data_IF_418094406967
#
_entry.id   IF_418094406967
#
_cell.length_a   1.000
_cell.length_b   1.000
_cell.length_c   1.000
_cell.angle_alpha   90.00
_cell.angle_beta   90.00
_cell.angle_gamma   90.00
#
_symmetry.space_group_name_H-M   'P 1'
#
loop_
_entity.id
_entity.type
_entity.pdbx_description
1 polymer ?
#
# COMPACT_ATOMS: atom_id res chain seq x y z
N UNK A 1 17.75 -1.51 -27.75
CA UNK A 1 18.01 -0.82 -26.82
C UNK A 1 17.55 -1.18 -25.29
N UNK A 2 18.19 -1.03 -24.42
CA UNK A 2 17.97 -1.90 -23.41
C UNK A 2 17.77 -0.57 -22.28
N UNK A 3 16.53 -0.41 -21.60
CA UNK A 3 15.94 0.42 -20.80
C UNK A 3 16.90 0.72 -19.27
N UNK A 4 17.33 -0.94 -19.02
CA UNK A 4 18.00 -0.73 -17.43
C UNK A 4 19.12 -0.46 -17.39
N UNK A 5 19.81 0.40 -16.66
CA UNK A 5 21.16 0.98 -16.28
C UNK A 5 21.29 2.58 -17.08
N UNK A 6 20.22 2.69 -17.97
CA UNK A 6 20.26 3.56 -18.90
C UNK A 6 19.50 4.80 -18.29
N UNK A 7 20.06 6.13 -18.66
CA UNK A 7 19.66 7.76 -18.44
C UNK A 7 18.35 8.04 -18.48
N UNK A 8 17.65 7.16 -19.15
CA UNK A 8 16.39 7.29 -19.74
C UNK A 8 15.66 6.66 -18.50
N UNK A 9 16.11 5.21 -18.14
CA UNK A 9 15.27 4.78 -16.64
C UNK A 9 15.94 5.69 -15.59
N UNK A 10 17.00 6.34 -15.25
CA UNK A 10 17.06 7.51 -14.19
C UNK A 10 15.98 8.54 -14.15
N UNK A 11 15.80 9.03 -15.37
CA UNK A 11 14.56 10.02 -15.66
C UNK A 11 13.29 9.52 -15.06
N UNK A 12 13.03 8.14 -15.26
CA UNK A 12 11.65 7.34 -15.18
C UNK A 12 11.59 7.37 -13.77
N UNK A 13 12.62 6.94 -12.98
CA UNK A 13 12.57 7.26 -11.21
C UNK A 13 12.38 8.58 -10.91
N UNK A 14 12.78 9.51 -11.54
CA UNK A 14 12.79 10.91 -11.07
C UNK A 14 11.36 11.11 -11.25
N UNK A 15 11.04 11.04 -12.56
CA UNK A 15 9.49 11.39 -12.78
C UNK A 15 8.33 10.46 -12.03
N UNK A 16 8.14 9.13 -11.80
CA UNK A 16 7.74 8.78 -10.93
C UNK A 16 7.91 9.20 -9.11
N UNK A 17 8.63 9.72 -8.97
CA UNK A 17 8.76 10.45 -7.96
C UNK A 17 8.35 11.78 -7.48
N UNK A 18 8.19 12.51 -8.53
CA UNK A 18 7.80 13.88 -8.48
C UNK A 18 6.13 13.70 -8.62
N UNK A 19 5.95 12.93 -9.68
CA UNK A 19 4.37 12.63 -9.85
C UNK A 19 3.66 12.48 -8.21
N UNK A 20 4.33 11.24 -8.02
CA UNK A 20 3.87 10.76 -6.30
C UNK A 20 4.04 11.55 -5.22
N UNK A 21 4.81 12.40 -5.07
CA UNK A 21 4.84 13.64 -4.28
C UNK A 21 3.94 14.68 -4.69
N UNK A 22 3.58 15.34 -5.86
CA UNK A 22 2.32 15.87 -6.40
C UNK A 22 1.19 15.44 -5.81
N UNK A 23 1.08 14.15 -6.24
CA UNK A 23 -0.65 13.17 -6.03
C UNK A 23 -0.61 13.60 -4.73
N UNK A 24 0.36 13.78 -3.51
CA UNK A 24 0.46 13.31 -2.22
C UNK A 24 0.36 14.79 -1.57
N UNK A 25 0.95 15.77 -1.96
CA UNK A 25 1.18 17.38 -2.07
C UNK A 25 -0.42 18.16 -2.17
N UNK A 26 -1.11 18.10 -3.09
CA UNK A 26 -2.21 18.20 -3.51
C UNK A 26 -3.36 18.15 -2.97
N UNK A 27 -3.29 16.27 -2.36
CA UNK A 27 -4.40 15.77 -1.78
C UNK A 27 -4.29 16.49 -0.58
N UNK A 28 -3.23 17.19 0.38
CA UNK A 28 -3.01 18.03 1.37
C UNK A 28 -3.23 19.59 1.04
N UNK A 29 -3.55 20.08 0.02
CA UNK A 29 -3.51 21.25 -0.69
C UNK A 29 -5.40 21.53 -0.69
N UNK A 30 -5.55 20.03 -1.03
CA UNK A 30 -7.19 20.13 -0.77
C UNK A 30 -7.69 20.46 -0.14
N UNK A 31 -7.42 19.52 1.44
CA UNK A 31 -8.01 19.47 2.31
C UNK A 31 -7.62 21.09 2.98
N UNK A 32 -6.90 21.90 2.37
CA UNK A 32 -6.85 22.84 3.53
C UNK A 32 -7.22 24.31 2.95
N UNK A 33 -7.43 24.07 1.44
CA UNK A 33 -9.06 25.23 0.41
C UNK A 33 -10.12 24.63 0.93
N UNK A 34 -10.74 23.57 1.44
CA UNK A 34 -11.84 23.05 2.17
C UNK A 34 -12.16 23.88 3.13
N UNK A 35 -11.40 23.45 3.94
CA UNK A 35 -11.20 23.88 5.45
C UNK A 35 -10.87 25.85 5.76
N UNK A 36 -10.54 26.52 4.45
CA UNK A 36 -10.44 27.79 4.29
C UNK A 36 -12.25 28.17 3.25
N UNK A 37 -12.91 27.59 2.85
CA UNK A 37 -14.17 27.15 2.32
C UNK A 37 -13.86 27.76 0.97
N UNK A 38 -12.80 27.10 -0.15
CA UNK A 38 -12.43 27.67 -1.31
C UNK A 38 -12.86 26.21 -2.11
N UNK A 39 -14.50 25.04 -2.21
CA UNK A 39 -14.55 24.42 -2.50
C UNK A 39 -14.35 24.10 -3.92
N UNK A 40 -14.29 24.91 -4.84
CA UNK A 40 -13.52 24.85 -6.31
C UNK A 40 -12.37 24.72 -6.47
N UNK A 41 -11.26 25.45 -5.68
CA UNK A 41 -9.78 25.14 -5.46
C UNK A 41 -9.94 23.96 -5.35
N UNK A 42 -10.33 22.90 -4.12
CA UNK A 42 -10.40 22.13 -3.33
C UNK A 42 -10.46 20.95 -4.52
N UNK A 43 -11.70 21.08 -5.60
CA UNK A 43 -12.07 19.93 -6.01
C UNK A 43 -10.66 20.03 -7.42
N UNK A 44 -10.05 21.70 -7.82
CA UNK A 44 -9.30 21.49 -9.03
C UNK A 44 -7.90 20.45 -8.05
N UNK A 45 -7.28 20.89 -7.09
CA UNK A 45 -6.32 19.69 -6.52
C UNK A 45 -6.85 18.34 -6.46
N UNK A 46 -8.04 17.97 -6.34
CA UNK A 46 -8.13 16.72 -5.80
C UNK A 46 -8.41 16.47 -7.47
N UNK A 47 -9.04 16.52 -8.52
CA UNK A 47 -8.60 16.29 -9.33
C UNK A 47 -7.00 15.87 -10.27
N UNK A 48 -6.74 17.32 -9.83
CA UNK A 48 -5.31 17.50 -10.34
C UNK A 48 -4.06 16.22 -9.40
N UNK A 49 -4.75 15.86 -8.54
CA UNK A 49 -3.90 15.33 -7.53
C UNK A 49 -4.28 13.68 -8.07
N UNK A 50 -5.61 13.03 -8.53
CA UNK A 50 -5.56 11.81 -9.40
C UNK A 50 -4.92 11.88 -10.90
N UNK A 51 -5.09 13.16 -11.93
CA UNK A 51 -3.56 12.71 -13.01
C UNK A 51 -2.55 12.57 -12.19
N UNK A 52 -2.32 13.48 -11.43
CA UNK A 52 -0.38 12.94 -11.27
C UNK A 52 -0.52 11.71 -10.70
N UNK A 53 -1.87 10.67 -10.02
CA UNK A 53 -1.42 9.21 -9.75
C UNK A 53 -1.45 8.59 -10.78
N UNK A 54 -2.38 9.14 -11.99
CA UNK A 54 -2.16 7.90 -13.37
C UNK A 54 -0.75 8.67 -13.96
N UNK A 55 -0.17 9.21 -13.87
CA UNK A 55 1.12 9.57 -14.82
C UNK A 55 1.92 9.30 -13.60
N UNK A 56 2.20 9.23 -12.52
CA UNK A 56 2.94 8.09 -11.56
C UNK A 56 3.06 6.50 -12.54
N UNK A 57 1.96 6.13 -12.14
CA UNK A 57 1.35 4.71 -12.56
C UNK A 57 1.75 4.44 -14.33
N UNK A 58 1.89 5.19 -15.06
CA UNK A 58 2.20 5.30 -16.56
C UNK A 58 4.03 4.95 -16.32
N UNK A 59 5.11 5.76 -15.28
CA UNK A 59 6.29 5.75 -15.35
C UNK A 59 6.55 4.39 -14.08
N UNK A 60 5.81 4.18 -13.77
CA UNK A 60 6.25 2.95 -12.95
C UNK A 60 5.84 1.48 -13.70
N UNK A 61 4.56 1.44 -14.80
CA UNK A 61 4.91 0.50 -15.59
C UNK A 61 5.93 0.38 -16.38
N UNK A 62 6.45 1.45 -17.33
CA UNK A 62 7.86 1.49 -18.29
C UNK A 62 8.79 1.12 -17.21
N UNK A 63 8.98 1.18 -15.80
CA UNK A 63 10.16 0.66 -15.41
C UNK A 63 9.66 -0.67 -15.07
N UNK A 64 8.74 -1.82 -14.91
CA UNK A 64 8.53 -3.15 -14.82
C UNK A 64 8.19 -3.43 -16.17
N UNK A 65 8.08 -3.20 -17.40
CA UNK A 65 8.35 -3.64 -18.55
C UNK A 65 6.78 -3.57 -19.35
N UNK A 66 6.27 -2.33 -18.66
CA UNK A 66 4.87 -2.30 -19.28
C UNK A 66 3.72 -2.65 -18.25
N UNK A 67 3.47 -3.44 -17.08
CA UNK A 67 2.62 -3.84 -16.71
C UNK A 67 2.93 -3.45 -14.99
N UNK A 68 1.62 -3.48 -14.56
CA UNK A 68 1.75 -3.70 -13.09
C UNK A 68 2.39 -4.76 -12.65
N UNK A 69 3.49 -5.43 -11.98
CA UNK A 69 4.17 -6.59 -11.22
C UNK A 69 2.37 -7.53 -10.89
N UNK A 70 2.80 -8.93 -10.58
CA UNK A 70 1.67 -9.78 -10.28
C UNK A 70 1.54 -9.86 -8.47
N UNK A 71 0.76 -9.99 -7.61
CA UNK A 71 0.34 -9.68 -6.46
C UNK A 71 1.29 -9.97 -5.65
N UNK A 72 1.98 -11.43 -6.23
CA UNK A 72 2.89 -11.95 -5.18
C UNK A 72 4.33 -11.55 -5.49
N UNK A 73 5.32 -10.67 -6.41
CA UNK A 73 5.76 -9.78 -7.17
C UNK A 73 5.23 -8.25 -5.94
N UNK A 74 4.08 -7.58 -5.80
CA UNK A 74 3.84 -6.83 -5.53
C UNK A 74 4.37 -6.82 -3.72
N UNK A 75 3.83 -8.13 -3.27
CA UNK A 75 3.68 -8.06 -2.12
C UNK A 75 5.24 -8.67 -1.38
N UNK A 76 6.52 -9.27 -2.45
CA UNK A 76 7.81 -9.41 -1.70
C UNK A 76 8.32 -7.88 -2.40
N UNK A 77 7.74 -7.02 -3.08
CA UNK A 77 8.91 -5.29 -3.32
C UNK A 77 8.15 -4.22 -2.01
N UNK A 78 6.58 -4.89 -1.59
CA UNK A 78 6.10 -3.91 -0.52
C UNK A 78 7.19 -4.82 0.60
N UNK A 79 7.32 -5.76 1.19
CA UNK A 79 7.92 -6.50 2.04
C UNK A 79 9.36 -6.00 2.60
N UNK A 80 9.37 -6.27 1.20
CA UNK A 80 11.27 -5.54 0.40
C UNK A 80 11.93 -3.69 1.37
N UNK A 81 10.97 -3.39 0.79
CA UNK A 81 10.61 -1.62 0.79
C UNK A 81 10.50 -1.26 2.54
N UNK A 82 9.39 -1.63 3.60
CA UNK A 82 9.19 -1.51 4.51
C UNK A 82 10.43 -2.16 5.25
N UNK A 83 10.69 -3.02 4.75
CA UNK A 83 11.98 -3.73 5.53
C UNK A 83 13.04 -2.49 6.06
N UNK A 84 13.78 -2.14 4.53
CA UNK A 84 14.56 -1.29 4.61
C UNK A 84 14.60 -0.32 5.20
N UNK A 85 12.97 0.38 4.86
CA UNK A 85 12.60 1.84 5.50
C UNK A 85 13.31 1.70 7.49
N UNK A 86 12.64 0.68 8.11
CA UNK A 86 12.55 0.01 9.19
C UNK A 86 13.92 -0.21 9.81
N UNK A 87 14.79 -0.68 9.01
CA UNK A 87 15.82 -1.17 9.69
C UNK A 87 17.05 -0.59 9.28
N UNK A 88 16.78 0.50 8.41
CA UNK A 88 18.29 1.17 7.97
C UNK A 88 17.84 2.69 7.38
N UNK A 89 17.06 2.94 6.66
CA UNK A 89 16.06 4.65 6.32
C UNK A 89 16.07 5.09 7.96
N UNK A 90 14.74 4.89 8.29
CA UNK A 90 14.45 5.86 9.40
C UNK A 90 15.44 5.72 11.02
N UNK A 91 16.25 4.46 10.86
CA UNK A 91 17.05 4.24 12.08
C UNK A 91 18.14 5.47 12.10
N UNK A 92 19.08 5.52 10.46
CA UNK A 92 19.66 6.59 10.32
C UNK A 92 18.94 7.97 10.60
N UNK A 93 17.99 8.23 9.61
CA UNK A 93 17.16 9.47 10.13
C UNK A 93 16.61 9.98 11.37
N UNK A 94 16.47 8.88 12.17
CA UNK A 94 16.76 9.45 13.85
C UNK A 94 18.40 9.09 14.51
N UNK A 95 19.02 9.18 13.81
CA UNK A 95 20.10 9.28 15.05
C UNK A 95 20.94 10.54 14.08
N UNK A 96 20.98 11.29 13.04
CA UNK A 96 20.70 12.20 12.54
C UNK A 96 20.17 13.28 13.31
N UNK A 97 18.97 13.18 12.99
CA UNK A 97 17.98 14.05 14.30
C UNK A 97 18.19 14.43 15.58
N UNK A 98 19.15 13.34 16.11
CA UNK A 98 19.45 13.04 17.21
C UNK A 98 20.79 14.14 17.35
N UNK A 99 21.52 13.88 16.73
CA UNK A 99 23.00 14.65 16.19
C UNK A 99 22.31 16.28 16.28
N UNK A 100 21.78 16.13 15.27
CA UNK A 100 21.24 17.72 15.14
C UNK A 100 20.44 18.45 16.36
N UNK A 101 20.21 17.70 17.40
CA UNK A 101 19.30 18.30 18.46
C UNK A 101 17.81 18.56 18.18
N UNK A 102 17.47 17.53 16.77
CA UNK A 102 15.77 17.53 16.54
C UNK A 102 15.21 16.52 17.23
N UNK A 103 15.55 16.31 18.31
CA UNK A 103 14.61 15.09 19.23
C UNK A 103 13.70 14.36 19.22
N UNK A 104 12.66 15.83 18.54
CA UNK A 104 10.84 15.21 18.30
C UNK A 104 10.93 15.00 17.26
N UNK A 105 11.96 15.23 16.23
CA UNK A 105 11.63 14.82 14.53
C UNK A 105 12.42 13.15 15.00
N UNK A 106 13.47 13.05 15.90
CA UNK A 106 14.24 11.57 15.96
C UNK A 106 12.81 10.50 16.74
N UNK A 107 12.61 11.26 17.96
CA UNK A 107 11.13 9.83 17.40
C UNK A 107 10.23 9.92 17.17
N UNK A 108 9.80 10.89 16.19
CA UNK A 108 8.76 10.60 15.66
C UNK A 108 9.38 9.49 13.81
N UNK A 109 10.79 9.98 13.78
CA UNK A 109 10.84 8.90 12.65
C UNK A 109 11.08 7.27 13.61
N UNK A 110 11.71 7.14 14.50
CA UNK A 110 11.56 6.15 15.14
C UNK A 110 10.26 5.33 15.53
N UNK A 111 8.86 6.10 16.04
CA UNK A 111 7.73 5.99 15.95
C UNK A 111 7.11 5.24 14.58
N UNK A 112 7.75 6.07 13.37
CA UNK A 112 6.87 5.43 12.08
C UNK A 112 8.07 4.19 11.78
N UNK A 113 9.47 3.88 12.10
CA UNK A 113 10.26 2.71 12.01
C UNK A 113 9.19 1.87 12.43
N UNK A 114 8.67 1.83 14.00
CA UNK A 114 8.06 0.72 14.43
C UNK A 114 6.61 0.23 13.54
N UNK A 115 5.58 1.51 13.28
CA UNK A 115 4.75 1.28 12.03
C UNK A 115 5.52 0.26 10.36
N UNK A 116 6.28 0.70 10.04
CA UNK A 116 6.54 -0.07 9.04
C UNK A 116 7.15 -1.44 9.28
N UNK A 117 7.72 -1.92 10.53
CA UNK A 117 7.89 -3.55 10.85
C UNK A 117 6.59 -3.63 10.97
N UNK A 118 5.25 -3.51 11.34
CA UNK A 118 4.14 -4.04 11.32
C UNK A 118 3.25 -4.27 10.06
N UNK A 119 4.18 -3.28 9.23
CA UNK A 119 3.52 -3.21 7.72
C UNK A 119 4.60 -4.56 6.87
N UNK A 120 5.74 -4.85 7.00
CA UNK A 120 6.22 -6.06 6.61
C UNK A 120 5.92 -7.14 7.28
N UNK A 121 5.98 -7.33 8.34
CA UNK A 121 5.17 -8.04 8.95
C UNK A 121 3.65 -9.06 8.25
N UNK A 122 2.79 -7.90 8.08
CA UNK A 122 2.05 -7.71 7.46
C UNK A 122 1.80 -8.46 5.62
N UNK A 123 2.28 -8.01 5.12
CA UNK A 123 2.88 -8.44 3.67
C UNK A 123 3.64 -9.32 3.73
N UNK A 124 4.44 -9.86 4.45
CA UNK A 124 4.78 -10.77 4.63
C UNK A 124 4.18 -12.36 4.95
N UNK A 125 3.39 -12.26 5.74
CA UNK A 125 2.01 -12.52 5.52
C UNK A 125 0.72 -13.02 5.24
N UNK A 126 0.87 -11.72 4.14
CA UNK A 126 0.38 -11.74 3.27
C UNK A 126 0.36 -12.84 1.94
N UNK A 127 1.85 -12.43 1.59
CA UNK A 127 2.91 -13.17 0.29
C UNK A 127 2.81 -15.30 0.73
N UNK A 128 3.06 -15.52 2.19
CA UNK A 128 2.48 -16.53 2.94
C UNK A 128 1.36 -17.46 2.27
N UNK A 129 0.50 -16.52 2.40
CA UNK A 129 -0.87 -16.93 2.36
C UNK A 129 -1.23 -17.38 0.46
N UNK A 130 -0.46 -16.41 0.33
CA UNK A 130 -1.16 -16.71 -1.52
C UNK A 130 -0.19 -17.75 -1.87
N UNK A 131 1.27 -17.64 -1.67
CA UNK A 131 2.02 -18.69 -2.17
C UNK A 131 2.06 -20.25 -1.08
N UNK A 132 0.93 -20.09 -0.29
CA UNK A 132 0.66 -21.53 0.26
C UNK A 132 -0.80 -21.70 -0.32
N UNK A 133 -1.78 -21.21 -1.14
CA UNK A 133 -2.97 -21.10 -1.07
C UNK A 133 -3.94 -21.65 -0.17
N UNK A 134 -3.27 -20.25 0.99
CA UNK A 134 -3.48 -19.93 2.52
C UNK A 134 -5.37 -18.79 2.46
N UNK A 135 -4.99 -18.01 1.22
CA UNK A 135 -5.93 -16.83 1.13
C UNK A 135 -7.32 -17.46 1.64
N UNK A 136 -7.56 -18.33 0.35
CA UNK A 136 -9.54 -18.87 0.95
C UNK A 136 -9.67 -19.89 1.64
N UNK A 137 -8.57 -20.64 1.97
CA UNK A 137 -7.97 -22.48 3.01
C UNK A 137 -7.42 -21.69 4.29
N UNK A 138 -7.59 -22.43 5.19
CA UNK A 138 -6.91 -22.93 6.20
C UNK A 138 -6.50 -24.01 6.86
N UNK A 139 -5.91 -23.78 8.03
CA UNK A 139 -5.62 -24.89 8.53
C UNK A 139 -7.05 -25.37 9.86
N UNK A 140 -7.48 -25.70 9.91
CA UNK A 140 -8.92 -25.97 10.82
C UNK A 140 -10.38 -25.10 10.28
N UNK A 141 -11.08 -25.07 10.67
CA UNK A 141 -12.37 -24.26 10.74
C UNK A 141 -12.24 -22.71 10.86
N UNK A 142 -12.35 -21.73 10.25
CA UNK A 142 -13.03 -20.36 10.21
C UNK A 142 -14.07 -20.26 9.78
N UNK A 143 -14.35 -18.73 10.18
CA UNK A 143 -15.42 -18.13 9.90
C UNK A 143 -15.23 -17.01 8.87
N UNK A 144 -15.73 -17.40 7.98
CA UNK A 144 -15.23 -16.80 6.66
C UNK A 144 -16.87 -15.68 6.46
N UNK A 145 -16.67 -14.40 5.80
CA UNK A 145 -17.36 -13.66 5.72
C UNK A 145 -17.48 -13.20 4.02
N UNK A 146 -18.76 -13.21 3.51
CA UNK A 146 -18.69 -12.28 2.02
C UNK A 146 -19.12 -11.20 2.31
N UNK A 147 -17.62 -10.84 1.81
CA UNK A 147 -17.62 -9.09 1.82
C UNK A 147 -18.71 -8.09 0.86
N UNK A 148 -19.47 -8.82 -0.04
CA UNK A 148 -20.65 -8.03 -0.51
C UNK A 148 -21.42 -8.21 0.11
N UNK A 149 -22.34 -9.67 0.47
CA UNK A 149 -23.49 -9.23 1.41
C UNK A 149 -23.76 -9.69 3.01
N UNK A 150 -22.31 -9.85 3.57
CA UNK A 150 -22.42 -10.39 4.94
C UNK A 150 -22.63 -11.73 4.95
N UNK A 151 -23.23 -12.65 3.92
CA UNK A 151 -23.24 -14.30 4.26
C UNK A 151 -21.91 -14.57 5.25
N UNK A 152 -22.70 -15.42 6.26
CA UNK A 152 -21.03 -16.03 7.35
C UNK A 152 -21.49 -17.66 6.74
N UNK A 153 -20.20 -18.02 6.46
CA UNK A 153 -20.18 -19.78 7.04
C UNK A 153 -18.89 -19.79 7.82
N UNK A 154 -18.97 -21.55 8.25
CA UNK A 154 -18.04 -21.71 9.16
C UNK A 154 -17.40 -23.03 8.26
N UNK A 155 -16.01 -23.16 7.96
CA UNK A 155 -15.25 -24.42 7.47
C UNK A 155 -13.76 -24.00 6.77
N UNK A 156 -12.86 -25.07 6.47
CA UNK A 156 -11.77 -24.97 6.52
C UNK A 156 -11.25 -23.90 5.00
N UNK A 157 -12.12 -24.07 4.10
CA UNK A 157 -12.08 -23.10 2.91
C UNK A 157 -13.44 -22.44 2.41
N UNK A 158 -13.14 -20.64 2.49
CA UNK A 158 -14.28 -19.69 1.99
C UNK A 158 -14.89 -20.90 0.66
N UNK A 159 -16.41 -20.05 0.66
CA UNK A 159 -17.67 -21.42 -0.86
C UNK A 159 -16.23 -20.79 -1.76
N UNK A 160 -17.14 -21.70 -2.89
CA UNK A 160 -16.38 -21.09 -4.45
C UNK A 160 -17.19 -19.93 -4.59
N UNK A 161 -18.58 -19.88 -4.62
CA UNK A 161 -19.33 -19.03 -4.80
C UNK A 161 -20.57 -18.56 -3.84
N UNK A 162 -20.35 -17.91 -3.45
CA UNK A 162 -21.39 -16.98 -2.03
C UNK A 162 -22.91 -17.68 -1.95
N UNK A 163 -23.81 -18.41 -1.55
CA UNK A 163 -25.11 -19.07 -2.02
C UNK A 163 -25.93 -17.82 -2.01
N UNK A 164 -25.98 -16.75 -1.21
CA UNK A 164 -26.70 -15.53 -0.90
C UNK A 164 -26.87 -14.91 -2.07
N UNK A 165 -25.48 -14.15 -2.67
CA UNK A 165 -25.39 -13.03 -3.81
C UNK A 165 -24.33 -13.43 -4.92
N UNK A 166 -24.22 -14.98 -5.42
CA UNK A 166 -23.82 -15.39 -6.17
C UNK A 166 -22.23 -14.78 -6.53
N UNK A 167 -21.85 -13.71 -5.84
CA UNK A 167 -20.31 -13.64 -5.39
C UNK A 167 -19.46 -14.86 -5.47
N UNK A 168 -18.40 -14.42 -6.43
CA UNK A 168 -17.13 -15.38 -6.56
C UNK A 168 -16.40 -15.67 -4.71
N UNK A 169 -15.63 -16.85 -4.71
CA UNK A 169 -14.84 -17.10 -3.46
C UNK A 169 -13.77 -15.64 -3.24
N UNK A 170 -13.53 -14.88 -4.29
CA UNK A 170 -13.05 -13.97 -4.24
C UNK A 170 -13.41 -12.70 -2.89
N UNK A 171 -14.51 -12.77 -2.99
CA UNK A 171 -15.48 -11.51 -1.93
C UNK A 171 -15.34 -12.37 -0.76
N UNK A 172 -14.92 -13.27 -0.27
CA UNK A 172 -14.88 -14.00 0.99
C UNK A 172 -13.18 -13.17 1.90
N UNK A 173 -13.45 -13.09 3.29
CA UNK A 173 -12.52 -13.19 4.00
C UNK A 173 -12.63 -14.05 5.23
N UNK A 174 -11.71 -14.45 5.97
CA UNK A 174 -12.10 -14.94 7.30
C UNK A 174 -12.13 -13.44 8.13
N UNK A 175 -13.13 -13.50 8.87
CA UNK A 175 -14.22 -12.71 9.72
C UNK A 175 -12.86 -12.13 10.80
N UNK A 176 -13.16 -11.07 11.30
CA UNK A 176 -12.96 -9.89 12.29
C UNK A 176 -13.93 -10.02 13.32
N UNK A 177 -13.57 -10.32 14.36
CA UNK A 177 -14.15 -9.58 15.53
C UNK A 177 -13.52 -9.02 16.69
N UNK A 178 -13.40 -7.11 15.79
CA UNK A 178 -11.93 -6.70 17.20
C UNK A 178 -12.92 -5.85 17.31
N UNK A 179 -14.25 -5.60 17.20
CA UNK A 179 -15.18 -4.54 18.26
C UNK A 179 -15.81 -5.08 19.81
N UNK A 180 -15.66 -6.78 20.03
CA UNK A 180 -15.26 -7.40 21.27
C UNK A 180 -14.55 -6.89 22.48
#
# INVERSE_FOLDING_TARGET
MELKGSKTEQNLWTAFAGESQARNKYTYFASKAKKEGYEQIAAIFEETANNEKEHAKMWFKELNGGEIPSTVENLEAAADGENYEWTDMYDEFAKVAEEEGFKALAAKFRGVAAIEKEHEERYRKLLENVKGDLVFSKDGDKVWICRNCGHVCIGKSAPKVCPVCAHPQAYFEVKADNYM
#
